data_IF_628177581487
#
_entry.id   IF_628177581487
#
_cell.length_a   1.000
_cell.length_b   1.000
_cell.length_c   1.000
_cell.angle_alpha   90.00
_cell.angle_beta   90.00
_cell.angle_gamma   90.00
#
_symmetry.space_group_name_H-M   'P 1'
#
loop_
_entity.id
_entity.type
_entity.pdbx_description
1 polymer ?
#
# COMPACT_ATOMS: atom_id res chain seq x y z
N UNK A 1 1.42 -6.68 10.37
CA UNK A 1 1.06 -7.25 9.07
C UNK A 1 0.15 -7.65 8.67
N UNK A 2 -0.82 -7.02 7.86
CA UNK A 2 -2.21 -7.73 7.59
C UNK A 2 -2.12 -9.07 6.33
N UNK A 3 -0.96 -9.05 5.46
CA UNK A 3 -1.17 -10.25 4.37
C UNK A 3 -0.69 -11.52 5.16
N UNK A 4 -1.76 -11.96 4.70
CA UNK A 4 -1.42 -13.77 4.91
C UNK A 4 -0.75 -14.79 3.99
N UNK A 5 -0.89 -14.15 2.38
CA UNK A 5 -0.15 -14.81 1.62
C UNK A 5 0.54 -14.11 0.33
N UNK A 6 1.67 -14.00 0.26
CA UNK A 6 1.92 -13.66 -0.94
C UNK A 6 2.43 -14.25 -2.15
N UNK A 7 1.81 -14.28 -3.43
CA UNK A 7 2.15 -15.14 -4.72
C UNK A 7 2.71 -14.57 -5.96
N UNK A 8 3.58 -15.24 -6.21
CA UNK A 8 4.34 -15.01 -7.73
C UNK A 8 3.98 -15.37 -8.66
N UNK A 9 3.09 -15.43 -9.58
CA UNK A 9 3.05 -16.05 -10.50
C UNK A 9 4.13 -15.88 -12.30
N UNK A 10 4.90 -16.87 -12.30
CA UNK A 10 5.87 -15.97 -13.64
C UNK A 10 5.43 -16.83 -14.89
N UNK A 11 5.42 -16.38 -15.76
CA UNK A 11 4.16 -16.64 -17.29
C UNK A 11 3.16 -17.48 -17.50
N UNK A 12 2.61 -18.45 -18.23
CA UNK A 12 1.25 -18.51 -18.26
C UNK A 12 0.40 -18.79 -16.39
N UNK A 13 -0.80 -17.71 -16.39
CA UNK A 13 -1.77 -18.10 -15.42
C UNK A 13 -2.33 -19.30 -15.48
N UNK A 14 -2.46 -20.31 -14.51
CA UNK A 14 -3.35 -21.43 -14.63
C UNK A 14 -4.86 -20.98 -14.54
N UNK A 15 -4.94 -20.19 -13.87
CA UNK A 15 -6.28 -19.38 -13.22
C UNK A 15 -6.58 -18.82 -14.69
N UNK A 16 -7.54 -19.16 -15.34
CA UNK A 16 -8.03 -17.86 -16.78
C UNK A 16 -9.26 -16.99 -16.03
N UNK A 17 -9.67 -17.06 -14.53
CA UNK A 17 -10.79 -16.17 -14.15
C UNK A 17 -9.96 -15.22 -13.15
N UNK A 18 -9.21 -14.52 -14.25
CA UNK A 18 -8.46 -13.21 -13.32
C UNK A 18 -9.04 -12.11 -14.86
N UNK A 19 -8.42 -11.05 -13.99
CA UNK A 19 -7.90 -9.65 -14.74
C UNK A 19 -7.04 -9.73 -16.01
N UNK A 20 -8.13 -8.92 -17.55
CA UNK A 20 -7.13 -9.24 -18.37
C UNK A 20 -5.98 -9.28 -18.69
N UNK A 21 -5.00 -7.89 -17.78
CA UNK A 21 -3.70 -7.27 -17.35
C UNK A 21 -3.11 -8.86 -16.66
N UNK A 22 -3.77 -9.69 -15.97
CA UNK A 22 -2.72 -10.65 -15.31
C UNK A 22 -2.51 -11.54 -16.54
N UNK A 23 -3.06 -12.02 -17.41
CA UNK A 23 -2.90 -12.94 -18.58
C UNK A 23 -1.77 -12.35 -19.14
N UNK A 24 -2.05 -10.68 -19.76
CA UNK A 24 -0.90 -10.21 -20.62
C UNK A 24 0.04 -9.43 -19.86
N UNK A 25 0.59 -9.91 -19.02
CA UNK A 25 1.72 -10.30 -18.10
C UNK A 25 2.51 -11.04 -17.70
N UNK A 26 4.08 -10.74 -17.91
CA UNK A 26 4.88 -12.19 -17.74
C UNK A 26 5.22 -12.38 -16.47
N UNK A 27 4.37 -11.53 -15.62
CA UNK A 27 4.61 -12.11 -13.54
C UNK A 27 3.82 -11.36 -13.56
N UNK A 28 3.00 -12.05 -12.26
CA UNK A 28 1.60 -10.87 -11.78
C UNK A 28 2.00 -11.65 -10.05
N UNK A 29 1.96 -10.45 -9.50
CA UNK A 29 2.38 -10.72 -7.78
C UNK A 29 0.89 -10.19 -7.16
N UNK A 30 0.78 -11.19 -6.54
CA UNK A 30 -0.86 -11.57 -5.63
C UNK A 30 -0.53 -11.50 -4.00
N UNK A 31 -1.50 -10.03 -3.39
CA UNK A 31 -1.12 -10.08 -1.99
C UNK A 31 -2.61 -10.46 -1.64
N UNK A 32 -2.80 -11.23 -0.72
CA UNK A 32 -4.12 -11.54 0.33
C UNK A 32 -3.57 -11.63 1.36
N UNK A 33 -4.50 -10.43 1.84
CA UNK A 33 -4.60 -10.01 3.34
C UNK A 33 -5.30 -11.35 4.17
N UNK A 34 -5.37 -10.92 5.21
CA UNK A 34 -5.98 -12.02 6.32
C UNK A 34 -7.30 -11.37 6.47
N UNK A 35 -8.21 -12.54 6.38
CA UNK A 35 -9.56 -12.28 6.48
C UNK A 35 -9.62 -12.34 8.26
N UNK A 36 -10.77 -11.77 8.85
CA UNK A 36 -10.97 -11.93 10.50
C UNK A 36 -11.74 -13.70 10.10
N UNK A 37 -11.04 -14.04 11.66
CA UNK A 37 -11.79 -14.90 12.02
C UNK A 37 -12.31 -15.04 13.07
N UNK A 38 -13.69 -14.89 12.99
CA UNK A 38 -14.91 -14.58 14.50
C UNK A 38 -15.70 -16.09 14.90
N UNK A 39 -15.20 -17.01 14.18
CA UNK A 39 -15.47 -18.40 14.66
C UNK A 39 -15.79 -18.64 16.61
N UNK A 40 -15.20 -17.68 17.48
CA UNK A 40 -15.53 -17.42 18.73
C UNK A 40 -15.73 -16.40 19.10
N UNK A 41 -15.70 -15.32 18.62
CA UNK A 41 -16.19 -13.91 19.00
C UNK A 41 -16.63 -12.87 17.89
N UNK A 42 -17.40 -12.34 17.91
CA UNK A 42 -18.14 -11.32 17.19
C UNK A 42 -17.32 -9.70 17.10
N UNK A 43 -16.82 -9.74 17.77
CA UNK A 43 -15.14 -8.60 17.72
C UNK A 43 -14.22 -8.95 18.40
N UNK A 44 -12.64 -7.91 17.73
CA UNK A 44 -11.49 -8.64 17.79
C UNK A 44 -11.23 -7.11 18.41
N UNK A 45 -10.14 -6.97 19.14
CA UNK A 45 -9.12 -5.92 19.45
C UNK A 45 -7.69 -6.17 19.98
N UNK A 46 -6.54 -5.44 18.86
CA UNK A 46 -5.72 -6.01 18.73
C UNK A 46 -5.04 -4.53 18.96
N UNK A 47 -3.99 -4.33 20.03
CA UNK A 47 -3.07 -3.83 20.67
C UNK A 47 -1.64 -3.86 20.26
N UNK A 48 -0.55 -3.15 19.66
CA UNK A 48 0.85 -3.30 19.92
C UNK A 48 1.63 -2.58 19.64
N UNK A 49 2.71 -2.41 20.41
CA UNK A 49 3.83 -1.20 20.52
C UNK A 49 5.12 -2.35 19.89
N UNK A 50 5.52 -1.32 18.88
CA UNK A 50 7.08 -1.98 18.87
C UNK A 50 7.92 -0.56 19.32
N UNK A 51 9.09 -0.64 19.60
CA UNK A 51 9.87 0.41 20.29
C UNK A 51 11.53 -0.48 19.58
N UNK A 52 12.52 0.90 19.51
CA UNK A 52 13.52 0.48 18.82
C UNK A 52 14.71 1.39 19.34
N UNK A 53 16.02 1.38 18.32
CA UNK A 53 16.81 2.43 18.57
C UNK A 53 16.65 3.65 18.43
N UNK A 54 17.02 4.71 18.67
CA UNK A 54 16.91 6.30 18.04
C UNK A 54 15.49 7.14 17.99
N UNK A 55 14.98 6.52 18.95
CA UNK A 55 13.82 7.22 19.69
C UNK A 55 12.41 6.13 18.78
N UNK A 56 12.64 5.37 18.01
CA UNK A 56 11.85 4.76 17.75
C UNK A 56 10.73 4.16 18.24
N UNK A 57 8.94 3.97 18.13
CA UNK A 57 8.19 3.99 18.40
C UNK A 57 7.11 3.93 17.23
N UNK A 58 6.21 2.75 17.66
CA UNK A 58 5.39 1.96 16.35
C UNK A 58 4.18 1.70 17.28
N UNK A 59 3.14 2.21 17.71
CA UNK A 59 2.09 1.45 18.29
C UNK A 59 1.37 1.52 17.38
N UNK A 60 0.16 -0.06 16.94
CA UNK A 60 -0.77 -0.11 16.26
C UNK A 60 -2.06 -0.61 17.08
N UNK A 61 -3.49 -0.08 16.54
CA UNK A 61 -4.42 -1.03 16.96
C UNK A 61 -5.32 -1.43 15.74
N UNK A 62 -5.64 -2.25 16.08
CA UNK A 62 -6.85 -2.94 15.14
C UNK A 62 -8.22 -3.41 16.07
N UNK A 63 -9.09 -3.09 15.41
CA UNK A 63 -10.63 -3.82 15.49
C UNK A 63 -11.12 -4.63 14.33
N UNK A 64 -11.61 -5.20 15.22
CA UNK A 64 -12.24 -6.02 13.87
C UNK A 64 -13.61 -6.70 14.43
N UNK A 65 -15.05 -6.27 13.65
CA UNK A 65 -16.33 -6.68 14.20
C UNK A 65 -16.97 -7.30 12.82
N UNK A 66 -17.62 -8.61 13.74
CA UNK A 66 -18.58 -9.09 12.70
C UNK A 66 -20.52 -8.62 13.13
N UNK A 67 -20.78 -7.85 11.70
CA UNK A 67 -22.11 -6.75 11.97
C UNK A 67 -22.94 -8.10 11.89
N UNK A 68 -23.03 -8.93 11.19
CA UNK A 68 -24.42 -10.40 10.71
C UNK A 68 -23.19 -11.53 10.36
N UNK A 69 -24.65 -12.15 9.79
CA UNK A 69 -23.69 -14.27 9.24
C UNK A 69 -23.01 -13.27 7.19
N UNK A 70 -22.93 -12.34 6.97
CA UNK A 70 -23.08 -11.72 5.87
C UNK A 70 -21.90 -10.40 5.84
N UNK A 71 -21.94 -9.87 6.79
CA UNK A 71 -21.02 -8.44 7.01
C UNK A 71 -19.84 -8.20 8.02
N UNK A 72 -18.85 -8.25 7.49
CA UNK A 72 -17.93 -8.10 8.67
C UNK A 72 -16.99 -6.77 8.24
N UNK A 73 -15.94 -6.13 9.49
CA UNK A 73 -14.99 -4.89 8.68
C UNK A 73 -13.87 -5.34 9.74
N UNK A 74 -12.84 -4.87 9.38
CA UNK A 74 -12.07 -4.13 10.06
C UNK A 74 -10.86 -3.15 9.74
N UNK A 75 -10.57 -2.36 10.89
CA UNK A 75 -9.82 -1.67 10.81
C UNK A 75 -8.44 -1.24 11.57
N UNK A 76 -7.91 -0.53 11.05
CA UNK A 76 -6.64 -0.48 11.20
C UNK A 76 -5.72 1.19 11.89
N UNK A 77 -5.01 1.39 12.55
CA UNK A 77 -4.46 2.43 12.73
C UNK A 77 -2.81 2.40 13.16
N UNK A 78 -2.25 2.68 12.26
CA UNK A 78 -0.79 2.44 12.95
C UNK A 78 -0.10 4.03 12.76
N UNK A 79 1.13 4.41 13.46
CA UNK A 79 1.96 5.37 13.70
C UNK A 79 3.12 5.45 14.01
N UNK A 80 3.79 5.99 13.32
CA UNK A 80 5.13 5.43 13.66
C UNK A 80 6.25 6.67 13.59
N UNK A 81 6.78 7.03 14.64
CA UNK A 81 8.33 8.03 14.51
C UNK A 81 9.37 7.37 14.86
N UNK A 82 10.56 8.10 14.28
CA UNK A 82 12.04 7.32 14.23
C UNK A 82 12.89 8.68 14.40
N UNK A 83 13.44 9.32 15.66
CA UNK A 83 14.42 10.20 15.29
C UNK A 83 15.76 10.01 14.42
N UNK A 84 15.94 8.69 14.34
CA UNK A 84 17.17 8.36 13.51
C UNK A 84 18.73 9.23 13.64
N UNK A 85 18.76 9.54 14.87
CA UNK A 85 19.95 10.29 15.86
C UNK A 85 20.93 9.34 16.00
N UNK A 86 22.08 8.72 14.89
CA UNK A 86 22.63 7.75 15.61
C UNK A 86 24.27 8.67 15.12
N UNK A 87 25.11 8.01 16.39
CA UNK A 87 26.55 8.19 15.85
C UNK A 87 27.62 7.38 15.07
N UNK A 88 28.16 8.35 14.43
CA UNK A 88 28.97 7.48 13.48
C UNK A 88 30.80 7.99 13.54
N UNK A 89 31.54 7.29 12.80
CA UNK A 89 32.64 7.77 12.74
C UNK A 89 32.97 7.85 11.23
N UNK A 90 33.39 9.19 10.76
CA UNK A 90 33.81 10.17 9.68
C UNK A 90 35.17 9.54 9.60
N UNK A 91 35.46 8.98 8.40
CA UNK A 91 37.18 8.68 8.29
C UNK A 91 36.71 9.09 6.79
N UNK A 92 38.15 10.45 6.71
CA UNK A 92 38.26 10.58 5.23
C UNK A 92 40.11 10.86 5.27
N UNK A 93 40.89 10.51 4.57
CA UNK A 93 41.98 9.73 4.98
C UNK A 93 42.39 9.85 6.49
N UNK A 94 43.33 10.73 6.35
CA UNK A 94 44.12 10.35 8.04
C UNK A 94 42.99 11.53 9.38
N UNK A 95 42.16 12.21 8.35
CA UNK A 95 41.00 12.58 9.37
C UNK A 95 40.04 11.82 9.75
N UNK A 96 40.22 11.42 11.47
CA UNK A 96 39.14 10.82 11.87
C UNK A 96 38.11 12.17 12.76
N UNK A 97 36.51 11.55 12.53
CA UNK A 97 35.95 12.02 13.47
C UNK A 97 34.67 11.50 13.63
N UNK A 98 34.24 11.81 15.41
CA UNK A 98 33.04 11.22 15.93
C UNK A 98 31.68 12.22 15.46
N UNK A 99 31.14 11.73 14.79
CA UNK A 99 29.85 12.82 14.10
C UNK A 99 28.34 12.44 14.32
N UNK A 100 27.33 13.07 14.56
CA UNK A 100 26.22 12.84 14.90
C UNK A 100 25.09 12.81 13.28
N UNK A 101 24.41 11.66 12.90
CA UNK A 101 23.60 12.30 12.01
C UNK A 101 22.18 12.94 12.50
N UNK A 102 22.20 13.66 11.66
CA UNK A 102 20.97 15.10 11.67
C UNK A 102 20.03 15.11 10.54
N UNK A 103 18.89 15.41 10.86
CA UNK A 103 18.14 15.76 9.49
C UNK A 103 17.57 13.88 8.88
N UNK A 104 17.39 13.22 9.97
CA UNK A 104 17.16 12.39 9.53
C UNK A 104 15.71 11.28 10.21
N UNK A 105 14.89 12.20 10.78
CA UNK A 105 13.60 11.80 11.69
C UNK A 105 12.45 11.33 10.37
N UNK A 106 11.68 10.51 10.99
CA UNK A 106 10.36 10.11 10.53
C UNK A 106 9.42 9.86 11.08
N UNK A 107 8.03 10.27 10.32
CA UNK A 107 7.00 10.42 10.77
C UNK A 107 5.91 9.58 9.90
N UNK A 108 5.32 8.75 10.63
CA UNK A 108 4.46 7.99 9.55
C UNK A 108 2.90 7.44 9.87
N UNK A 109 1.60 8.07 9.98
CA UNK A 109 0.49 7.63 9.79
C UNK A 109 0.07 6.56 8.79
N UNK A 110 -0.61 5.79 9.43
CA UNK A 110 -1.41 4.58 8.73
C UNK A 110 -3.15 4.26 8.74
N UNK A 111 -3.71 4.16 7.85
CA UNK A 111 -4.93 3.81 8.14
C UNK A 111 -5.41 3.11 7.28
N UNK A 112 -6.33 1.62 7.60
CA UNK A 112 -6.98 0.67 7.13
C UNK A 112 -8.24 0.23 7.18
N UNK A 113 -9.24 0.47 6.16
CA UNK A 113 -10.33 -0.14 6.21
C UNK A 113 -10.63 -1.13 5.34
N UNK A 114 -11.40 -2.58 5.71
CA UNK A 114 -11.83 -3.84 5.17
C UNK A 114 -12.94 -3.60 5.17
N UNK A 115 -14.24 -4.47 4.21
CA UNK A 115 -15.23 -4.46 4.10
C UNK A 115 -15.22 -6.08 3.64
N UNK A 116 -15.89 -7.05 4.38
CA UNK A 116 -16.16 -7.68 3.79
C UNK A 116 -17.46 -8.77 3.75
N UNK A 117 -18.35 -8.68 2.62
CA UNK A 117 -19.29 -8.77 2.33
C UNK A 117 -19.58 -9.95 1.98
N UNK A 118 -21.14 -11.28 1.86
CA UNK A 118 -20.95 -12.60 1.46
C UNK A 118 -22.79 -12.38 1.48
N UNK A 119 -23.20 -11.83 0.59
CA UNK A 119 -24.75 -11.94 0.29
C UNK A 119 -25.32 -13.14 0.59
N UNK A 120 -24.45 -13.87 -0.07
CA UNK A 120 -25.17 -15.69 -0.15
C UNK A 120 -24.05 -16.51 -0.20
N UNK A 121 -23.59 -17.60 -0.79
CA UNK A 121 -22.80 -18.47 -0.51
C UNK A 121 -21.99 -18.78 -1.79
N UNK A 122 -22.96 -17.81 -2.67
CA UNK A 122 -21.96 -18.05 -4.27
C UNK A 122 -21.16 -16.33 -4.51
N UNK A 123 -21.75 -15.27 -3.55
CA UNK A 123 -21.28 -13.54 -4.17
C UNK A 123 -20.51 -13.60 -2.74
N UNK A 124 -19.25 -12.83 -3.10
CA UNK A 124 -18.20 -12.26 -2.57
C UNK A 124 -18.25 -10.78 -2.47
N UNK A 125 -18.21 -9.81 -1.78
CA UNK A 125 -17.98 -8.33 -1.94
C UNK A 125 -16.98 -8.23 -1.22
N UNK A 126 -15.29 -7.52 -1.39
CA UNK A 126 -14.91 -7.30 -0.79
C UNK A 126 -14.25 -5.75 -0.93
N UNK A 127 -14.23 -4.40 -0.19
CA UNK A 127 -13.99 -3.46 0.00
C UNK A 127 -12.46 -3.12 0.76
N UNK A 128 -11.71 -1.94 0.18
CA UNK A 128 -10.83 -1.56 0.77
C UNK A 128 -10.30 -0.02 0.75
N UNK A 129 -9.88 0.46 1.78
CA UNK A 129 -9.85 1.65 1.99
C UNK A 129 -8.43 2.13 2.76
N UNK A 130 -7.16 2.62 2.31
CA UNK A 130 -6.26 2.69 3.09
C UNK A 130 -5.70 4.56 2.41
N UNK A 131 -4.97 4.52 3.57
CA UNK A 131 -4.65 6.29 3.83
C UNK A 131 -3.14 5.65 4.39
N UNK A 132 -1.80 6.53 3.88
CA UNK A 132 -0.57 6.62 4.35
C UNK A 132 -0.07 7.87 4.12
N UNK A 133 0.53 8.79 5.13
CA UNK A 133 1.14 9.96 5.28
C UNK A 133 2.39 9.71 5.63
N UNK A 134 3.43 9.90 5.17
CA UNK A 134 5.00 10.17 5.93
C UNK A 134 5.28 11.09 5.44
N UNK A 135 6.26 12.02 6.49
CA UNK A 135 7.21 12.94 6.56
C UNK A 135 8.62 12.50 6.69
N UNK A 136 9.32 13.23 6.10
CA UNK A 136 10.76 12.08 6.52
C UNK A 136 12.10 13.20 6.17
N UNK A 137 12.91 13.77 6.94
CA UNK A 137 13.48 14.13 6.83
C UNK A 137 14.68 13.58 6.14
N UNK A 138 15.59 14.08 4.89
CA UNK A 138 16.96 13.37 4.28
C UNK A 138 17.78 13.60 4.86
N UNK A 139 18.80 13.06 5.27
CA UNK A 139 20.38 13.14 6.00
C UNK A 139 21.10 13.74 4.93
N UNK A 140 21.57 13.83 3.82
CA UNK A 140 22.39 14.08 2.68
C UNK A 140 23.37 13.29 2.66
N UNK A 141 24.15 13.50 2.07
CA UNK A 141 25.26 13.24 1.59
C UNK A 141 26.04 13.18 3.07
N UNK A 142 26.70 11.88 3.48
CA UNK A 142 28.13 11.82 4.06
C UNK A 142 29.50 12.35 3.78
N UNK A 143 29.53 14.02 3.70
CA UNK A 143 31.21 14.49 3.35
C UNK A 143 31.62 15.21 4.43
N UNK A 144 33.08 15.54 4.08
CA UNK A 144 33.90 16.37 5.04
C UNK A 144 33.33 18.20 5.31
N UNK A 145 32.59 18.72 4.58
CA UNK A 145 32.22 19.75 4.76
C UNK A 145 30.64 19.95 3.89
N UNK A 146 29.94 19.05 3.99
CA UNK A 146 28.47 19.15 4.22
C UNK A 146 28.07 19.79 4.86
N UNK A 147 27.51 21.00 5.30
CA UNK A 147 26.26 21.48 5.99
C UNK A 147 25.35 21.05 6.35
N UNK A 148 24.64 20.53 7.30
CA UNK A 148 23.26 19.70 7.90
C UNK A 148 22.51 20.03 6.55
N UNK A 149 21.90 18.78 5.75
CA UNK A 149 21.01 18.62 4.93
C UNK A 149 19.60 19.51 5.70
N UNK A 150 18.81 20.04 4.77
CA UNK A 150 17.51 20.46 4.98
C UNK A 150 16.42 20.13 3.95
N UNK A 151 16.56 18.90 3.39
CA UNK A 151 15.92 18.12 2.19
C UNK A 151 14.81 17.32 3.43
N UNK A 152 13.70 17.24 2.91
CA UNK A 152 12.39 17.06 3.51
C UNK A 152 11.59 16.09 2.28
N UNK A 153 11.00 15.35 2.59
CA UNK A 153 9.98 14.80 1.57
C UNK A 153 8.88 14.19 2.42
N UNK A 154 7.59 14.67 1.67
CA UNK A 154 6.62 14.23 2.13
C UNK A 154 5.85 13.36 1.33
N UNK A 155 5.25 12.09 1.28
CA UNK A 155 4.63 11.16 0.79
C UNK A 155 3.11 11.03 1.18
N UNK A 156 1.90 11.35 0.64
CA UNK A 156 0.69 10.89 1.25
C UNK A 156 0.00 9.94 -0.22
N UNK A 157 -0.37 8.97 0.16
CA UNK A 157 -1.48 7.85 -0.94
C UNK A 157 -2.42 7.68 0.17
N UNK A 158 -3.05 7.72 -1.04
CA UNK A 158 -5.09 7.33 -0.66
C UNK A 158 -5.15 6.17 -1.78
N UNK A 159 -5.79 5.07 -1.42
CA UNK A 159 -6.23 3.92 -2.40
C UNK A 159 -7.85 3.71 -1.92
N UNK A 160 -8.56 3.38 -2.67
CA UNK A 160 -9.77 2.53 -2.42
C UNK A 160 -10.08 1.63 -3.44
N UNK A 161 -10.23 0.44 -2.81
CA UNK A 161 -10.45 -0.72 -4.19
C UNK A 161 -11.55 -1.35 -3.50
N UNK A 162 -12.23 -2.28 -4.74
CA UNK A 162 -13.33 -2.99 -4.57
C UNK A 162 -12.92 -4.54 -5.87
N UNK A 163 -13.42 -5.52 -4.90
CA UNK A 163 -13.42 -6.56 -5.60
C UNK A 163 -14.56 -7.67 -5.43
N UNK A 164 -15.31 -7.98 -6.55
CA UNK A 164 -17.07 -8.46 -6.36
C UNK A 164 -16.84 -9.40 -7.11
N UNK A 165 -17.29 -11.06 -6.86
CA UNK A 165 -17.03 -12.39 -7.93
C UNK A 165 -18.00 -13.15 -7.12
N UNK A 166 -18.58 -13.65 -8.34
CA UNK A 166 -19.98 -14.09 -8.21
C UNK A 166 -20.62 -15.59 -8.78
N UNK A 167 -20.85 -16.81 -8.45
CA UNK A 167 -20.59 -17.58 -9.34
C UNK A 167 -22.32 -17.77 -9.74
N UNK A 168 -23.21 -18.04 -10.89
CA UNK A 168 -24.53 -18.44 -11.03
C UNK A 168 -24.56 -19.71 -11.20
N UNK A 169 -26.18 -20.53 -11.33
CA UNK A 169 -26.30 -21.98 -11.30
C UNK A 169 -26.11 -22.14 -12.99
N UNK A 170 -26.25 -21.00 -13.83
CA UNK A 170 -26.12 -21.51 -15.58
C UNK A 170 -24.52 -21.53 -16.15
N UNK A 171 -23.89 -22.21 -14.72
CA UNK A 171 -22.24 -22.05 -15.17
C UNK A 171 -21.44 -20.68 -15.43
N UNK A 172 -22.25 -19.81 -15.20
CA UNK A 172 -21.58 -18.34 -15.33
C UNK A 172 -20.80 -17.83 -14.38
N UNK A 173 -19.92 -17.39 -14.27
CA UNK A 173 -19.51 -16.63 -13.06
C UNK A 173 -18.63 -14.88 -13.34
N UNK A 174 -18.97 -14.48 -12.48
CA UNK A 174 -18.70 -12.54 -12.82
C UNK A 174 -17.35 -12.47 -11.85
N UNK A 175 -15.97 -11.75 -11.97
CA UNK A 175 -15.60 -11.34 -11.68
C UNK A 175 -15.07 -9.26 -11.92
N UNK A 176 -15.04 -8.71 -11.03
CA UNK A 176 -15.27 -7.30 -10.99
C UNK A 176 -14.08 -6.86 -9.98
N UNK A 177 -13.67 -6.03 -10.48
CA UNK A 177 -12.61 -5.30 -9.79
C UNK A 177 -12.90 -3.27 -9.91
N UNK A 178 -12.41 -2.52 -8.92
CA UNK A 178 -12.22 -0.90 -8.89
C UNK A 178 -11.46 -0.61 -7.83
N UNK A 179 -9.87 0.34 -8.50
CA UNK A 179 -9.31 0.87 -8.16
C UNK A 179 -9.38 2.39 -7.81
N UNK A 180 -9.29 2.73 -6.94
CA UNK A 180 -8.99 4.19 -7.30
C UNK A 180 -7.74 4.62 -6.35
N UNK A 181 -6.52 5.29 -7.04
CA UNK A 181 -5.33 5.74 -6.38
C UNK A 181 -5.24 7.15 -6.85
N UNK A 182 -4.52 8.08 -5.11
CA UNK A 182 -4.36 9.40 -4.98
C UNK A 182 -2.80 9.07 -4.17
N UNK A 183 -2.09 9.23 -5.03
CA UNK A 183 -0.53 9.84 -4.60
C UNK A 183 -0.03 11.49 -5.04
N UNK A 184 0.56 11.75 -3.80
CA UNK A 184 1.18 13.13 -3.70
C UNK A 184 2.77 12.99 -2.93
N UNK A 185 3.84 13.32 -3.63
CA UNK A 185 5.38 13.53 -3.19
C UNK A 185 5.59 15.22 -3.13
N UNK A 186 6.14 15.46 -2.40
CA UNK A 186 6.71 16.46 -2.41
C UNK A 186 7.74 16.71 -1.77
N UNK A 187 8.83 16.64 -2.46
CA UNK A 187 10.37 17.42 -2.08
C UNK A 187 11.07 18.16 -1.90
N UNK A 188 11.61 18.71 -0.94
CA UNK A 188 11.65 19.96 -0.47
C UNK A 188 13.20 20.41 0.42
N UNK A 189 13.95 21.00 -0.30
CA UNK A 189 15.21 21.57 -0.15
C UNK A 189 15.34 22.85 0.23
N UNK A 190 15.68 23.19 1.16
CA UNK A 190 16.35 24.78 1.31
C UNK A 190 17.36 24.92 1.97
N UNK A 191 18.13 23.86 1.31
CA UNK A 191 19.76 24.29 1.28
C UNK A 191 20.68 25.48 0.54
N UNK A 192 20.08 26.05 0.05
CA UNK A 192 20.50 26.81 -0.74
C UNK A 192 21.63 26.68 -2.18
N UNK A 193 21.49 25.60 -2.64
CA UNK A 193 21.52 24.89 -3.91
C UNK A 193 21.54 25.20 -4.87
N UNK A 194 20.68 25.61 -5.02
CA UNK A 194 19.43 26.10 -6.41
C UNK A 194 19.36 27.94 -6.48
N UNK A 195 19.14 28.41 -7.85
CA UNK A 195 18.53 29.43 -7.78
C UNK A 195 16.97 29.92 -7.13
N UNK A 196 17.33 30.82 -6.56
CA UNK A 196 15.90 31.11 -5.63
C UNK A 196 16.15 30.49 -4.36
N UNK A 197 16.91 29.83 -3.92
CA UNK A 197 17.37 29.45 -2.69
C UNK A 197 16.73 28.13 -2.16
N UNK A 198 15.68 27.64 -3.00
CA UNK A 198 14.81 26.44 -2.27
C UNK A 198 14.55 25.72 -3.40
N UNK A 199 14.78 24.01 -3.42
CA UNK A 199 14.00 23.35 -4.31
C UNK A 199 12.21 22.95 -3.97
N UNK A 200 11.45 23.05 -4.50
CA UNK A 200 10.17 22.80 -3.98
C UNK A 200 9.33 22.12 -4.89
N UNK A 201 8.93 20.72 -5.09
CA UNK A 201 9.00 19.96 -5.97
C UNK A 201 7.67 19.31 -5.52
N UNK A 202 6.49 19.43 -6.19
CA UNK A 202 5.44 18.18 -5.55
C UNK A 202 4.62 17.99 -6.85
N UNK A 203 4.50 16.35 -6.87
CA UNK A 203 3.90 15.58 -8.00
C UNK A 203 2.56 15.10 -7.27
N UNK A 204 1.36 14.88 -7.97
CA UNK A 204 0.24 14.15 -7.97
C UNK A 204 -0.03 13.50 -8.63
N UNK A 205 -0.49 12.54 -8.35
CA UNK A 205 -0.58 11.08 -9.59
C UNK A 205 -1.93 10.43 -9.03
N UNK A 206 -2.90 9.83 -10.05
CA UNK A 206 -4.30 9.59 -9.86
C UNK A 206 -4.32 8.61 -11.02
N UNK A 207 -4.82 7.51 -10.16
CA UNK A 207 -5.04 6.06 -11.49
C UNK A 207 -6.34 5.77 -11.20
N UNK A 208 -7.29 5.34 -11.96
CA UNK A 208 -8.18 4.81 -12.00
C UNK A 208 -8.50 3.19 -12.49
N UNK A 209 -9.01 2.42 -12.18
CA UNK A 209 -8.57 1.29 -12.65
C UNK A 209 -9.98 0.21 -12.60
N UNK A 210 -10.48 -0.13 -13.70
CA UNK A 210 -11.66 -1.11 -13.70
C UNK A 210 -11.55 -2.36 -14.38
N UNK A 211 -11.72 -3.47 -13.92
CA UNK A 211 -11.75 -4.63 -15.01
C UNK A 211 -12.62 -5.37 -14.61
N UNK A 212 -13.24 -6.41 -15.91
CA UNK A 212 -14.92 -7.52 -15.89
C UNK A 212 -13.90 -8.70 -16.50
N UNK A 213 -14.16 -9.91 -15.85
CA UNK A 213 -14.27 -11.26 -16.22
C UNK A 213 -15.01 -11.67 -16.14
N UNK A 214 -16.03 -12.29 -17.58
CA UNK A 214 -16.46 -13.36 -17.24
C UNK A 214 -16.41 -14.97 -17.49
N UNK A 215 -16.52 -15.75 -16.96
CA UNK A 215 -16.19 -17.29 -16.95
C UNK A 215 -17.62 -17.80 -17.54
N UNK A 216 -17.56 -19.15 -18.66
CA UNK A 216 -18.69 -19.83 -18.83
C UNK A 216 -17.94 -20.96 -18.92
N UNK A 217 -18.69 -22.17 -18.80
CA UNK A 217 -18.11 -23.38 -18.42
C UNK A 217 -19.12 -24.41 -18.70
N UNK A 218 -19.66 -24.54 -19.92
CA UNK A 218 -20.75 -25.15 -20.40
C UNK A 218 -20.59 -26.83 -20.19
N UNK A 219 -19.46 -27.21 -20.05
CA UNK A 219 -19.49 -28.28 -19.53
C UNK A 219 -18.15 -28.59 -18.95
N UNK A 220 -18.00 -29.81 -18.13
CA UNK A 220 -16.48 -30.37 -17.39
C UNK A 220 -15.58 -30.19 -18.22
N UNK A 221 -15.50 -30.29 -19.42
CA UNK A 221 -13.96 -30.12 -20.12
C UNK A 221 -13.74 -29.06 -21.46
N UNK A 222 -14.70 -27.63 -21.03
CA UNK A 222 -14.30 -26.83 -21.58
C UNK A 222 -14.64 -25.61 -20.81
N UNK A 223 -13.92 -24.52 -20.65
CA UNK A 223 -13.96 -23.28 -19.92
C UNK A 223 -13.69 -22.21 -20.44
N UNK A 224 -14.88 -20.94 -20.67
CA UNK A 224 -14.16 -19.86 -21.80
C UNK A 224 -14.51 -18.48 -20.88
N UNK A 225 -13.64 -17.98 -21.24
CA UNK A 225 -13.13 -16.70 -20.18
C UNK A 225 -13.30 -15.34 -21.47
N UNK A 226 -13.85 -14.25 -21.14
CA UNK A 226 -13.74 -12.83 -21.57
C UNK A 226 -13.07 -12.23 -20.70
N UNK A 227 -12.28 -11.45 -20.51
CA UNK A 227 -12.20 -10.15 -19.49
C UNK A 227 -11.25 -8.78 -20.40
N UNK A 228 -11.85 -7.88 -19.78
CA UNK A 228 -11.58 -6.62 -20.11
C UNK A 228 -11.15 -5.58 -19.00
N UNK A 229 -10.34 -4.76 -19.21
CA UNK A 229 -9.36 -3.85 -18.03
C UNK A 229 -9.46 -2.56 -18.99
N UNK A 230 -9.70 -1.33 -17.89
CA UNK A 230 -9.44 0.18 -18.38
C UNK A 230 -8.64 0.42 -17.25
N UNK A 231 -7.37 1.57 -17.47
CA UNK A 231 -6.57 2.29 -17.03
C UNK A 231 -6.95 3.55 -17.00
N UNK A 232 -6.85 4.40 -16.83
CA UNK A 232 -6.93 6.08 -16.60
C UNK A 232 -5.29 6.19 -15.86
N UNK A 233 -4.74 7.27 -16.31
CA UNK A 233 -3.65 7.69 -15.22
C UNK A 233 -3.32 8.93 -15.04
N UNK A 234 -3.21 10.09 -14.21
CA UNK A 234 -3.05 11.57 -14.53
C UNK A 234 -2.34 11.83 -13.59
N UNK A 235 -0.58 12.49 -14.00
CA UNK A 235 0.39 12.87 -13.23
C UNK A 235 0.59 14.23 -13.21
N UNK A 236 0.21 15.61 -12.28
CA UNK A 236 0.75 16.28 -12.94
C UNK A 236 1.82 17.01 -11.53
N UNK A 237 2.56 17.19 -12.62
CA UNK A 237 3.86 18.23 -11.39
C UNK A 237 3.86 19.53 -11.93
N UNK A 238 4.30 20.48 -10.74
CA UNK A 238 4.84 21.70 -11.08
C UNK A 238 6.13 21.69 -10.68
N UNK A 239 6.36 22.07 -11.87
CA UNK A 239 7.66 22.34 -12.45
C UNK A 239 7.77 23.79 -11.73
#
# INVERSE_FOLDING_TARGET
>A
DNIQQISLTIGDNEDIFVPARTVASAAALKLQSISPDFSNKKNHLTGQIKTGSFGMINPLIRYEQKFNEKISASTTGEFMRADNLYPFTLVNGDYVSKEKRYNNNIQTYRGELNLYISPNNRSTLNGKIYYYDTNQQLPGAVILYNAKSREKLRERNFFSQVHYRTYWENNLSLLINGKFNWSQSHYHDEGGKYPGGELNDRYFQREYYTSGALLYTPTSHWSMVYAADYIYNNLNANT
#
